data_IF_467605132485
#
_entry.id   IF_467605132485
#
_cell.length_a   1.000
_cell.length_b   1.000
_cell.length_c   1.000
_cell.angle_alpha   90.00
_cell.angle_beta   90.00
_cell.angle_gamma   90.00
#
_symmetry.space_group_name_H-M   'P 1'
#
loop_
_entity.id
_entity.type
_entity.pdbx_description
1 polymer ?
#
# COMPACT_ATOMS: atom_id res chain seq x y z
N UNK A 1 31.98 10.86 20.75
CA UNK A 1 30.84 9.90 20.97
C UNK A 1 30.53 8.97 20.48
N UNK A 2 30.52 7.47 21.04
CA UNK A 2 29.92 6.35 20.28
C UNK A 2 28.80 7.11 20.07
N UNK A 3 28.35 6.49 18.37
CA UNK A 3 26.54 7.35 17.53
C UNK A 3 26.23 5.87 18.22
N UNK A 4 24.50 6.54 18.69
CA UNK A 4 23.57 5.89 19.19
C UNK A 4 23.57 4.58 18.37
N UNK A 5 22.67 3.36 18.58
CA UNK A 5 22.48 2.45 17.70
C UNK A 5 20.72 2.76 17.40
N UNK A 6 20.50 3.11 16.39
CA UNK A 6 19.21 3.06 16.00
C UNK A 6 18.27 2.12 16.39
N UNK A 7 16.95 2.96 17.13
CA UNK A 7 16.20 1.63 17.92
C UNK A 7 15.74 0.50 17.01
N UNK A 8 15.04 -0.94 17.25
CA UNK A 8 14.22 -1.23 16.33
C UNK A 8 13.02 -1.08 15.94
N UNK A 9 12.36 0.26 16.70
CA UNK A 9 10.92 0.57 16.35
C UNK A 9 11.39 1.62 15.08
N UNK A 10 11.79 2.77 14.90
CA UNK A 10 12.49 3.16 13.50
C UNK A 10 13.36 2.22 12.47
N UNK A 11 13.79 2.02 13.01
CA UNK A 11 14.49 0.65 11.98
C UNK A 11 13.45 -0.08 10.85
N UNK A 12 12.41 -0.32 11.70
CA UNK A 12 11.42 -1.41 11.14
C UNK A 12 10.25 -0.41 10.61
N UNK A 13 10.34 0.84 11.10
CA UNK A 13 9.19 1.93 10.30
C UNK A 13 10.14 1.93 8.70
N UNK A 14 11.12 2.32 8.85
CA UNK A 14 12.40 2.69 7.77
C UNK A 14 12.22 1.17 6.74
N UNK A 15 12.58 0.19 6.98
CA UNK A 15 12.13 -1.11 6.37
C UNK A 15 10.81 -0.75 5.22
N UNK A 16 9.85 -0.74 6.17
CA UNK A 16 8.49 -0.76 5.95
C UNK A 16 8.06 -0.02 4.52
N UNK A 17 8.92 1.23 5.23
CA UNK A 17 8.62 2.02 3.69
C UNK A 17 9.00 2.57 2.62
N UNK A 18 10.15 1.02 2.34
CA UNK A 18 11.00 0.44 1.15
C UNK A 18 10.04 -0.63 0.87
N UNK A 19 9.04 -1.48 1.85
CA UNK A 19 8.54 -2.43 1.20
C UNK A 19 7.42 -2.02 0.87
N UNK A 20 6.58 -0.82 1.26
CA UNK A 20 5.40 -0.53 0.60
C UNK A 20 5.78 0.26 -0.77
N UNK A 21 6.83 1.16 -0.85
CA UNK A 21 6.99 1.43 -2.33
C UNK A 21 7.04 0.01 -2.87
N UNK A 22 7.70 -1.16 -2.71
CA UNK A 22 7.51 -2.13 -3.77
C UNK A 22 6.11 -2.23 -3.91
N UNK A 23 5.59 -2.79 -2.48
CA UNK A 23 3.99 -3.26 -2.67
C UNK A 23 3.39 -2.13 -3.95
N UNK A 24 3.20 -0.75 -3.80
CA UNK A 24 2.59 0.16 -4.72
C UNK A 24 2.85 -0.33 -6.29
N UNK A 25 4.81 -0.29 -6.27
CA UNK A 25 5.51 -1.01 -7.71
C UNK A 25 4.55 -1.80 -8.55
N UNK A 26 4.44 -2.98 -7.37
CA UNK A 26 3.88 -4.51 -7.51
C UNK A 26 2.03 -4.58 -7.96
N UNK A 27 1.51 -3.33 -7.58
CA UNK A 27 0.22 -3.06 -7.83
C UNK A 27 -0.18 -1.70 -9.03
N UNK A 28 1.00 -1.62 -9.98
CA UNK A 28 0.42 -0.78 -11.06
C UNK A 28 0.70 0.91 -10.79
N UNK A 29 2.12 1.09 -9.70
CA UNK A 29 2.60 3.05 -9.56
C UNK A 29 3.85 2.56 -10.24
N UNK A 30 4.36 3.77 -10.79
CA UNK A 30 5.50 3.99 -10.73
C UNK A 30 6.28 4.77 -9.55
N UNK A 31 6.67 4.20 -8.74
CA UNK A 31 7.58 5.25 -8.17
C UNK A 31 8.31 6.53 -7.98
N UNK A 32 7.66 7.19 -7.66
CA UNK A 32 8.93 8.70 -8.21
C UNK A 32 9.82 8.54 -7.18
N UNK A 33 10.71 9.59 -7.34
CA UNK A 33 11.90 9.95 -6.77
C UNK A 33 11.46 11.55 -6.98
N UNK A 34 12.83 12.50 -6.31
CA UNK A 34 13.32 13.84 -6.70
C UNK A 34 13.90 14.20 -8.26
N UNK A 35 14.33 12.94 -8.75
CA UNK A 35 15.03 13.17 -10.28
C UNK A 35 13.94 12.92 -11.17
N UNK A 36 12.56 12.43 -11.38
CA UNK A 36 11.63 12.29 -11.77
C UNK A 36 11.13 13.54 -11.95
N UNK A 37 11.45 14.57 -11.09
CA UNK A 37 10.94 15.59 -11.44
C UNK A 37 12.01 16.43 -12.37
N UNK A 38 11.80 16.96 -13.56
CA UNK A 38 12.17 17.90 -14.90
C UNK A 38 12.12 19.23 -14.61
N UNK A 39 11.49 20.03 -14.32
CA UNK A 39 11.45 21.00 -14.00
C UNK A 39 12.09 21.87 -12.88
N UNK A 40 12.48 22.92 -13.30
CA UNK A 40 14.05 23.85 -12.31
C UNK A 40 13.17 24.33 -11.74
N UNK A 41 14.16 25.13 -10.61
CA UNK A 41 13.63 26.42 -9.56
C UNK A 41 12.86 27.55 -10.54
N UNK A 42 12.03 27.85 -9.83
CA UNK A 42 11.43 28.08 -8.85
C UNK A 42 9.69 26.86 -9.07
N UNK A 43 9.83 26.23 -10.12
CA UNK A 43 8.91 25.46 -10.70
C UNK A 43 8.98 23.77 -9.95
N UNK A 44 9.87 23.60 -9.46
CA UNK A 44 9.93 22.03 -8.94
C UNK A 44 8.67 21.80 -8.04
N UNK A 45 8.47 20.77 -8.35
CA UNK A 45 7.46 19.79 -7.20
C UNK A 45 7.91 18.86 -6.18
N UNK A 46 8.66 18.45 -6.52
CA UNK A 46 9.74 16.99 -6.00
C UNK A 46 11.01 17.76 -5.72
N UNK A 47 11.39 17.45 -4.30
CA UNK A 47 12.59 17.40 -3.82
C UNK A 47 13.05 16.29 -2.97
N UNK A 48 14.58 16.56 -2.77
CA UNK A 48 14.43 15.35 -1.96
C UNK A 48 15.74 16.18 -0.59
N UNK A 49 15.40 15.93 0.82
CA UNK A 49 16.13 16.34 1.74
C UNK A 49 15.95 15.39 2.38
N UNK A 50 17.27 16.11 3.65
CA UNK A 50 17.73 14.74 4.45
C UNK A 50 16.77 13.27 5.03
N UNK A 51 16.04 14.31 5.49
CA UNK A 51 14.27 13.17 5.71
C UNK A 51 14.20 12.64 4.37
N UNK A 52 13.99 12.64 3.68
CA UNK A 52 13.85 12.04 2.34
C UNK A 52 13.04 13.22 1.34
N UNK A 53 11.77 12.11 0.57
CA UNK A 53 10.89 13.13 -0.74
C UNK A 53 9.88 14.21 -0.11
N UNK A 54 10.44 15.40 -0.52
CA UNK A 54 9.14 16.44 -0.48
C UNK A 54 8.53 16.31 -1.81
N UNK A 55 6.99 16.92 -1.51
CA UNK A 55 6.02 17.36 -2.24
C UNK A 55 5.64 18.58 -1.86
N UNK A 56 5.62 19.14 -3.03
CA UNK A 56 5.55 20.94 -2.79
C UNK A 56 4.08 21.02 -3.22
N UNK A 57 3.25 21.26 -1.65
CA UNK A 57 1.68 22.22 -1.89
C UNK A 57 1.72 23.51 -1.83
N UNK A 58 0.67 23.96 -1.76
CA UNK A 58 0.63 25.04 -2.15
C UNK A 58 1.26 26.57 -1.06
N UNK A 59 1.17 25.86 0.47
CA UNK A 59 1.38 26.59 1.62
C UNK A 59 2.84 26.03 1.83
N UNK A 60 2.89 24.80 1.72
CA UNK A 60 4.29 24.36 2.23
C UNK A 60 5.03 22.86 1.39
N UNK A 61 5.77 22.29 1.79
CA UNK A 61 6.58 21.42 1.48
C UNK A 61 6.24 20.08 2.41
N UNK A 62 5.80 19.02 2.17
CA UNK A 62 5.58 17.69 2.99
C UNK A 62 6.25 16.44 2.33
N UNK A 63 6.56 16.10 3.63
CA UNK A 63 7.42 14.96 3.15
C UNK A 63 6.28 13.71 3.33
N UNK A 64 6.84 12.61 2.52
CA UNK A 64 6.03 11.82 2.03
C UNK A 64 7.01 10.59 2.13
N UNK A 65 6.12 9.17 2.71
CA UNK A 65 7.09 7.91 2.64
C UNK A 65 7.95 7.24 1.41
N UNK A 66 6.61 7.60 0.80
CA UNK A 66 6.54 6.50 -0.85
C UNK A 66 5.85 7.56 -1.36
N UNK A 67 6.07 8.47 -2.66
CA UNK A 67 4.99 8.70 -3.87
C UNK A 67 4.96 7.63 -4.93
N UNK A 68 4.10 7.15 -5.23
CA UNK A 68 3.35 6.54 -6.46
C UNK A 68 2.76 7.22 -7.24
N UNK A 69 2.98 7.01 -8.70
CA UNK A 69 2.52 7.56 -10.18
C UNK A 69 1.47 6.51 -10.86
N UNK A 70 0.20 6.42 -10.31
CA UNK A 70 -0.36 5.19 -11.28
C UNK A 70 0.14 5.62 -13.09
N UNK A 71 0.14 4.16 -13.42
CA UNK A 71 0.37 3.76 -14.96
C UNK A 71 -0.78 4.24 -15.78
N UNK A 72 -1.69 3.88 -15.53
CA UNK A 72 -2.65 3.97 -16.23
C UNK A 72 -3.94 5.10 -15.52
N UNK A 73 -3.87 5.71 -16.83
CA UNK A 73 -4.90 7.10 -16.75
C UNK A 73 -6.17 6.74 -17.21
N UNK A 74 -7.22 7.04 -16.81
CA UNK A 74 -8.60 6.60 -17.23
C UNK A 74 -8.84 7.56 -18.41
N UNK A 75 -9.03 7.79 -19.30
CA UNK A 75 -9.54 8.75 -19.92
C UNK A 75 -10.36 9.52 -19.48
N UNK A 76 -10.44 10.99 -20.19
CA UNK A 76 -11.13 12.26 -19.37
C UNK A 76 -10.40 12.51 -18.10
N UNK A 77 -9.68 11.53 -17.38
CA UNK A 77 -9.02 11.82 -16.02
C UNK A 77 -7.30 12.46 -15.94
N UNK A 78 -7.38 13.14 -15.02
CA UNK A 78 -5.84 13.36 -14.18
C UNK A 78 -5.30 12.36 -14.06
N UNK A 79 -3.86 12.81 -14.22
CA UNK A 79 -2.99 11.09 -13.86
C UNK A 79 -3.06 11.34 -12.09
N UNK A 80 -2.92 9.94 -11.82
CA UNK A 80 -3.05 9.92 -9.79
C UNK A 80 -2.01 9.82 -9.35
N UNK A 81 -1.56 10.31 -8.22
CA UNK A 81 -0.42 10.30 -7.80
C UNK A 81 -1.32 9.54 -5.75
N UNK A 82 -0.41 9.11 -5.66
CA UNK A 82 -0.40 8.16 -3.90
C UNK A 82 0.39 8.76 -3.37
N UNK A 83 0.12 9.67 -2.15
CA UNK A 83 0.66 9.43 -0.93
C UNK A 83 0.51 8.91 -0.27
N UNK A 84 1.58 8.31 0.50
CA UNK A 84 1.80 7.16 1.27
C UNK A 84 2.35 7.37 2.50
N UNK A 85 1.62 7.21 3.77
CA UNK A 85 2.45 7.21 4.57
C UNK A 85 2.22 6.02 5.76
N UNK A 86 3.65 5.55 6.10
CA UNK A 86 3.86 4.46 7.26
C UNK A 86 3.98 4.83 8.31
N UNK A 87 3.14 3.76 9.23
CA UNK A 87 2.72 3.77 10.79
C UNK A 87 3.28 2.96 11.38
N UNK A 88 4.70 2.14 11.37
CA UNK A 88 5.09 1.21 12.33
C UNK A 88 4.96 1.05 13.86
N UNK A 89 3.43 1.34 13.94
CA UNK A 89 3.23 0.95 15.65
C UNK A 89 3.35 -0.36 16.22
N UNK A 90 3.53 -0.55 17.40
CA UNK A 90 3.21 -2.30 18.14
C UNK A 90 1.85 -1.89 19.33
N UNK A 91 1.45 -1.18 19.79
CA UNK A 91 0.26 -1.78 20.71
C UNK A 91 -0.89 -0.32 20.43
N UNK A 92 -0.47 0.67 20.02
CA UNK A 92 -1.37 1.90 19.44
C UNK A 92 -1.77 1.94 18.33
N UNK A 93 -3.02 2.01 17.88
CA UNK A 93 -3.92 2.36 16.58
C UNK A 93 -3.58 3.57 16.29
N UNK A 94 -3.84 3.99 15.14
CA UNK A 94 -3.12 5.53 14.40
C UNK A 94 -4.76 5.77 14.58
N UNK A 95 -4.36 7.47 15.48
CA UNK A 95 -5.76 8.01 15.82
C UNK A 95 -6.53 8.79 14.70
N UNK A 96 -7.50 9.70 15.38
CA UNK A 96 -8.03 10.74 14.30
C UNK A 96 -6.80 12.03 13.78
N UNK A 97 -6.04 12.37 14.85
CA UNK A 97 -4.74 13.21 14.49
C UNK A 97 -4.18 12.92 13.52
N UNK A 98 -3.86 11.81 13.04
CA UNK A 98 -2.82 11.56 12.00
C UNK A 98 -3.53 11.46 10.60
N UNK A 99 -4.63 11.03 10.66
CA UNK A 99 -5.54 11.05 9.49
C UNK A 99 -6.15 12.35 9.01
N UNK A 100 -6.61 13.79 10.18
CA UNK A 100 -6.65 14.76 10.07
C UNK A 100 -5.47 15.81 9.12
N UNK A 101 -4.13 15.03 9.94
CA UNK A 101 -3.30 15.72 9.03
C UNK A 101 -2.62 15.15 7.78
N UNK A 102 -2.88 13.83 7.51
CA UNK A 102 -3.15 13.69 5.71
C UNK A 102 -3.87 14.42 5.33
N UNK A 103 -5.39 14.36 5.66
CA UNK A 103 -6.53 15.09 4.68
C UNK A 103 -5.93 16.44 4.70
N UNK A 104 -5.30 17.42 5.33
CA UNK A 104 -4.42 18.66 5.23
C UNK A 104 -3.52 18.70 4.45
N UNK A 105 -2.73 17.81 4.77
CA UNK A 105 -1.76 17.44 3.66
C UNK A 105 -1.86 17.40 1.96
N UNK A 106 -2.99 16.35 2.12
CA UNK A 106 -3.37 16.28 0.90
C UNK A 106 -4.12 17.25 -0.41
N UNK A 107 -5.03 18.37 0.59
CA UNK A 107 -5.25 19.40 0.40
C UNK A 107 -4.45 20.61 -0.03
N UNK A 108 -3.18 20.32 0.64
CA UNK A 108 -3.00 21.86 0.27
C UNK A 108 -1.54 21.43 -0.56
N UNK A 109 -1.25 20.09 -1.02
CA UNK A 109 -0.56 19.28 -2.35
C UNK A 109 -1.63 19.68 -3.55
N UNK A 110 -3.15 19.05 -3.44
CA UNK A 110 -4.14 19.01 -4.72
C UNK A 110 -4.45 20.62 -5.13
N UNK A 111 -4.02 21.74 -4.10
CA UNK A 111 -4.41 23.52 -4.79
C UNK A 111 -3.07 23.80 -5.34
N UNK A 112 -1.67 23.27 -4.28
CA UNK A 112 -0.75 23.99 -5.14
C UNK A 112 -0.33 23.82 -6.51
N UNK A 113 -1.48 22.44 -7.36
CA UNK A 113 -0.81 22.31 -8.44
C UNK A 113 -1.47 23.38 -9.63
N UNK A 114 -1.15 24.21 -10.30
CA UNK A 114 -1.76 24.92 -11.16
C UNK A 114 -1.17 24.60 -12.67
N UNK A 115 -2.56 24.16 -13.80
CA UNK A 115 -1.70 24.14 -14.91
C UNK A 115 -1.64 25.08 -15.87
N UNK A 116 -1.78 26.57 -15.21
CA UNK A 116 -0.90 27.58 -16.29
C UNK A 116 -0.71 28.85 -14.94
N UNK A 117 0.73 29.09 -15.88
CA UNK A 117 0.82 30.52 -15.02
C UNK A 117 0.35 31.87 -14.73
N UNK A 118 0.55 32.02 -14.29
CA UNK A 118 -0.53 33.22 -13.90
C UNK A 118 0.06 34.95 -14.47
N UNK A 119 1.12 35.28 -15.40
CA UNK A 119 1.42 36.08 -15.89
C UNK A 119 0.92 36.00 -17.42
N UNK A 120 0.45 37.38 -18.19
CA UNK A 120 0.41 37.16 -19.34
C UNK A 120 1.87 37.15 -20.32
N UNK A 121 2.14 36.39 -21.06
CA UNK A 121 3.03 35.80 -22.18
C UNK A 121 4.42 34.93 -21.63
N UNK A 122 3.80 34.77 -19.99
CA UNK A 122 4.73 33.99 -19.56
C UNK A 122 4.04 32.35 -18.84
N UNK A 123 3.20 32.22 -19.39
CA UNK A 123 2.42 30.74 -19.08
C UNK A 123 3.00 29.55 -19.79
N UNK A 124 3.15 28.70 -18.88
CA UNK A 124 3.99 27.57 -18.82
C UNK A 124 2.85 26.56 -19.07
N UNK A 125 2.12 25.69 -19.78
CA UNK A 125 1.52 24.46 -19.91
C UNK A 125 2.21 22.98 -18.89
N UNK A 126 1.72 22.55 -17.68
CA UNK A 126 2.13 21.55 -16.40
C UNK A 126 0.85 20.51 -16.70
N UNK A 127 1.29 19.65 -16.69
CA UNK A 127 0.75 18.11 -16.33
C UNK A 127 0.24 18.51 -15.12
N UNK A 128 -1.24 18.45 -14.64
CA UNK A 128 -1.68 18.45 -13.45
C UNK A 128 -2.00 17.17 -12.74
N UNK A 129 -2.20 16.73 -11.40
CA UNK A 129 -2.18 15.27 -11.36
C UNK A 129 -3.67 15.04 -10.12
N UNK A 130 -4.12 14.25 -9.82
CA UNK A 130 -4.98 14.44 -9.01
C UNK A 130 -3.79 13.45 -7.69
N UNK A 131 -3.62 14.26 -6.25
CA UNK A 131 -3.05 13.46 -5.48
C UNK A 131 -4.51 12.57 -4.57
N UNK A 132 -4.17 11.40 -4.33
CA UNK A 132 -4.43 10.45 -3.16
C UNK A 132 -4.04 10.44 -2.14
N UNK A 133 -4.44 9.85 -0.92
CA UNK A 133 -3.54 9.44 0.37
C UNK A 133 -3.76 8.20 0.86
N UNK A 134 -2.80 7.58 1.51
CA UNK A 134 -2.75 6.33 2.01
C UNK A 134 -2.17 5.71 3.10
N UNK A 135 -2.65 5.89 4.46
CA UNK A 135 -2.10 5.51 5.16
C UNK A 135 -2.01 3.82 5.82
N UNK A 136 -0.70 3.39 5.93
CA UNK A 136 -0.88 1.99 6.33
C UNK A 136 -0.26 2.05 7.72
N UNK A 137 -0.99 1.18 8.43
CA UNK A 137 -0.37 0.79 9.54
C UNK A 137 -0.34 -0.49 10.16
N UNK A 138 0.75 -0.52 11.23
CA UNK A 138 0.56 -2.35 11.49
C UNK A 138 0.06 -2.80 12.90
N UNK A 139 -0.29 -1.77 13.45
CA UNK A 139 -1.88 -1.45 14.35
C UNK A 139 -2.73 -1.20 14.12
N UNK A 140 -3.65 -1.21 12.75
CA UNK A 140 -4.79 -0.87 12.75
C UNK A 140 -5.19 0.36 13.06
N UNK A 141 -6.17 1.14 13.12
CA UNK A 141 -7.27 2.78 12.99
C UNK A 141 -7.90 2.60 13.98
N UNK A 142 -8.38 3.52 15.47
CA UNK A 142 -9.33 3.76 15.69
C UNK A 142 -10.68 4.28 14.71
N UNK A 143 -11.48 4.06 15.83
CA UNK A 143 -13.23 3.72 15.17
C UNK A 143 -13.19 5.78 14.14
N UNK A 144 -12.80 6.23 15.30
CA UNK A 144 -13.26 7.74 14.70
C UNK A 144 -12.02 8.29 13.57
N UNK A 145 -10.82 7.45 13.41
CA UNK A 145 -9.85 7.52 12.18
C UNK A 145 -10.91 6.88 11.08
N UNK A 146 -11.14 6.04 11.29
CA UNK A 146 -11.67 5.25 10.26
C UNK A 146 -12.95 6.06 9.33
N UNK A 147 -13.76 6.56 10.24
CA UNK A 147 -15.19 7.21 9.93
C UNK A 147 -15.12 8.51 9.45
N UNK A 148 -13.74 9.21 9.56
CA UNK A 148 -13.04 10.35 9.03
C UNK A 148 -12.58 10.24 7.88
N UNK A 149 -11.47 9.07 7.63
CA UNK A 149 -10.81 8.45 6.34
C UNK A 149 -12.37 7.96 5.39
N UNK A 150 -12.85 7.93 5.96
CA UNK A 150 -13.90 6.93 4.65
C UNK A 150 -14.71 8.44 3.98
N UNK A 151 -14.94 8.86 5.15
CA UNK A 151 -15.80 10.80 4.87
C UNK A 151 -15.13 11.46 3.65
N UNK A 152 -13.89 11.63 4.00
CA UNK A 152 -12.70 12.41 3.35
C UNK A 152 -12.31 11.64 2.24
N UNK A 153 -12.09 10.17 1.75
CA UNK A 153 -11.91 9.54 1.07
C UNK A 153 -10.26 9.09 1.09
N UNK A 154 -9.86 8.93 2.17
CA UNK A 154 -8.45 8.90 2.75
C UNK A 154 -8.10 7.45 2.91
N UNK A 155 -7.39 6.46 2.04
CA UNK A 155 -7.38 5.02 2.10
C UNK A 155 -6.50 4.55 3.35
N UNK A 156 -7.56 4.05 4.05
CA UNK A 156 -6.28 3.18 5.34
C UNK A 156 -6.59 1.62 4.81
N UNK A 157 -5.70 1.33 5.27
CA UNK A 157 -4.38 0.43 4.77
C UNK A 157 -4.28 -0.78 6.22
N UNK A 158 -4.84 -1.61 6.49
CA UNK A 158 -4.63 -2.19 8.49
C UNK A 158 -4.01 -3.62 8.20
N UNK A 159 -2.41 -3.14 8.12
CA UNK A 159 -1.42 -3.97 8.14
C UNK A 159 -1.66 -4.80 9.04
N UNK A 160 -2.59 -4.59 10.61
CA UNK A 160 -2.59 -5.46 11.10
C UNK A 160 -3.06 -6.81 11.08
N UNK A 161 -4.30 -7.02 10.01
CA UNK A 161 -4.98 -7.75 9.19
C UNK A 161 -4.01 -9.58 9.68
N UNK A 162 -5.20 -10.67 9.40
CA UNK A 162 -4.07 -11.84 9.12
C UNK A 162 -3.45 -11.53 7.65
N UNK A 163 -4.51 -11.34 6.87
CA UNK A 163 -3.72 -10.69 5.54
C UNK A 163 -2.54 -10.63 5.23
N UNK A 164 -2.06 -9.46 6.07
CA UNK A 164 -0.71 -9.27 6.16
C UNK A 164 0.65 -9.75 7.12
N UNK A 165 0.56 -10.77 7.75
CA UNK A 165 0.91 -11.18 8.92
C UNK A 165 2.18 -11.67 8.44
N UNK A 166 2.62 -12.59 7.49
CA UNK A 166 3.53 -12.81 6.56
C UNK A 166 4.83 -11.53 5.97
N UNK A 167 4.08 -10.73 5.49
CA UNK A 167 4.66 -9.46 5.23
C UNK A 167 5.03 -8.79 6.14
N UNK A 168 4.29 -8.53 7.58
CA UNK A 168 4.96 -8.35 8.76
C UNK A 168 5.61 -8.86 9.60
N UNK A 169 5.34 -10.25 9.45
CA UNK A 169 6.86 -11.13 10.05
C UNK A 169 8.30 -11.05 9.26
N UNK A 170 8.03 -10.35 7.79
CA UNK A 170 9.20 -10.33 6.95
C UNK A 170 10.31 -9.04 7.45
N UNK A 171 9.33 -7.99 7.50
CA UNK A 171 9.86 -6.67 8.08
C UNK A 171 10.36 -6.92 9.37
N UNK A 172 9.65 -7.15 10.35
CA UNK A 172 10.14 -7.52 11.72
C UNK A 172 11.50 -8.12 11.84
N UNK A 173 11.76 -9.70 10.62
CA UNK A 173 12.43 -10.56 11.31
C UNK A 173 13.95 -9.51 10.51
N UNK A 174 14.00 -9.07 9.49
CA UNK A 174 14.72 -8.22 9.13
C UNK A 174 15.19 -7.43 9.40
N UNK A 175 14.46 -6.37 10.30
CA UNK A 175 14.83 -5.31 11.20
C UNK A 175 15.25 -5.74 12.43
N UNK A 176 15.01 -6.71 12.95
CA UNK A 176 15.47 -7.14 14.72
C UNK A 176 17.27 -7.82 14.25
N UNK A 177 17.20 -8.98 12.82
CA UNK A 177 18.54 -9.19 12.46
C UNK A 177 19.44 -8.16 12.47
N UNK A 178 19.47 -7.21 11.72
CA UNK A 178 19.41 -5.77 11.73
C UNK A 178 20.05 -5.25 12.30
N UNK A 179 19.20 -4.86 13.61
CA UNK A 179 19.40 -4.07 14.71
C UNK A 179 20.45 -5.40 15.57
N UNK A 180 20.50 -6.23 15.65
CA UNK A 180 21.30 -7.13 16.63
C UNK A 180 22.78 -7.16 15.84
N UNK A 181 22.63 -6.79 14.51
CA UNK A 181 23.80 -6.77 13.89
C UNK A 181 25.04 -5.51 14.20
N UNK A 182 24.08 -4.32 14.36
CA UNK A 182 24.43 -3.06 14.47
C UNK A 182 24.79 -2.76 15.92
N UNK A 183 24.31 -3.15 16.84
CA UNK A 183 24.82 -3.94 18.44
C UNK A 183 25.85 -4.57 18.26
N UNK A 184 26.24 -5.47 17.76
CA UNK A 184 27.34 -6.23 17.78
C UNK A 184 28.57 -5.89 16.85
N UNK A 185 28.52 -4.36 16.05
CA UNK A 185 29.36 -4.37 15.02
C UNK A 185 30.31 -2.97 15.94
N UNK A 186 31.91 -2.84 15.78
CA UNK A 186 31.91 -1.29 16.40
C UNK A 186 31.33 0.09 15.74
N UNK A 187 31.47 1.29 16.51
CA UNK A 187 30.86 2.03 15.71
C UNK A 187 30.95 3.04 14.47
N UNK A 188 32.42 2.69 14.33
CA UNK A 188 33.08 3.17 13.27
C UNK A 188 32.79 2.33 11.77
N UNK A 189 31.97 1.05 11.76
CA UNK A 189 31.75 -0.03 10.97
C UNK A 189 30.47 -0.43 10.61
N UNK A 190 29.87 0.68 11.61
CA UNK A 190 28.62 0.58 11.28
C UNK A 190 28.02 1.55 9.97
N UNK A 191 27.24 0.72 9.20
CA UNK A 191 26.15 1.41 8.21
C UNK A 191 25.63 2.36 8.28
N UNK A 192 25.15 3.14 8.04
CA UNK A 192 23.94 4.75 8.12
C UNK A 192 23.19 3.62 7.52
N UNK A 193 21.59 4.29 7.97
CA UNK A 193 19.79 3.82 7.47
C UNK A 193 20.07 4.02 6.49
N UNK A 194 20.84 5.73 5.55
CA UNK A 194 20.38 5.86 4.37
C UNK A 194 20.77 4.62 3.19
N UNK A 195 22.20 3.72 3.97
CA UNK A 195 22.82 3.16 3.08
C UNK A 195 22.03 1.52 3.03
N UNK A 196 21.50 1.19 4.18
CA UNK A 196 20.35 0.21 4.49
C UNK A 196 19.42 -0.13 3.94
N UNK A 197 18.62 1.27 3.79
CA UNK A 197 17.65 1.56 2.89
C UNK A 197 17.91 1.68 1.61
N UNK A 198 19.02 2.23 0.99
CA UNK A 198 19.78 2.03 -0.64
C UNK A 198 19.94 0.67 -1.17
N UNK A 199 20.55 0.03 -0.22
CA UNK A 199 20.51 -1.50 -0.52
C UNK A 199 19.29 -2.41 -0.60
N UNK A 200 18.23 -2.05 0.16
CA UNK A 200 17.52 -2.77 -0.07
C UNK A 200 16.12 -2.00 -1.40
N UNK A 201 16.11 -1.08 -1.71
CA UNK A 201 15.54 0.05 -2.46
C UNK A 201 16.24 -0.45 -3.91
N UNK A 202 16.93 -0.69 -4.57
CA UNK A 202 17.97 -1.34 -5.80
C UNK A 202 17.38 -2.66 -5.90
N UNK A 203 17.38 -3.96 -5.26
CA UNK A 203 16.63 -4.58 -6.03
C UNK A 203 14.83 -4.80 -5.65
N UNK A 204 14.68 -3.70 -4.81
CA UNK A 204 13.26 -4.16 -4.67
C UNK A 204 12.02 -3.08 -5.97
N UNK A 205 12.91 -1.66 -6.68
CA UNK A 205 12.64 -0.81 -7.31
C UNK A 205 13.38 -1.14 -8.71
N UNK A 206 14.17 -1.90 -8.82
CA UNK A 206 15.25 -2.27 -10.04
C UNK A 206 15.86 -0.96 -9.95
N UNK A 207 16.19 -0.19 -9.40
CA UNK A 207 17.24 0.93 -9.53
C UNK A 207 18.38 0.89 -9.79
N UNK A 208 19.06 1.05 -11.32
CA UNK A 208 19.90 0.29 -11.09
C UNK A 208 21.29 0.60 -11.00
N UNK A 209 21.67 1.66 -9.94
CA UNK A 209 22.82 2.47 -9.78
C UNK A 209 23.17 2.57 -8.14
N UNK A 210 22.63 1.53 -7.69
CA UNK A 210 22.70 1.69 -6.03
C UNK A 210 24.07 0.42 -5.74
N UNK A 211 25.30 1.20 -6.45
CA UNK A 211 26.75 0.25 -5.62
C UNK A 211 26.67 0.79 -4.33
N UNK A 212 25.56 0.27 -3.16
CA UNK A 212 25.92 0.15 -1.96
C UNK A 212 26.36 -1.18 -1.66
N UNK A 213 27.83 -1.10 -1.19
CA UNK A 213 28.43 -2.13 -0.92
C UNK A 213 28.05 -2.18 1.05
N UNK A 214 27.53 -3.23 1.71
CA UNK A 214 27.12 -3.49 3.04
C UNK A 214 27.62 -4.54 3.30
N UNK A 215 28.26 -5.05 4.78
CA UNK A 215 28.90 -6.55 5.02
C UNK A 215 27.75 -7.56 4.91
N UNK A 216 28.27 -8.64 4.80
CA UNK A 216 27.09 -9.66 4.70
C UNK A 216 26.18 -9.93 5.64
N UNK A 217 26.50 -9.24 6.82
CA UNK A 217 26.08 -9.43 8.14
C UNK A 217 24.40 -8.53 8.04
N UNK A 218 24.68 -7.70 7.14
CA UNK A 218 23.29 -6.59 7.05
C UNK A 218 22.90 -7.13 5.64
N UNK A 219 23.58 -7.58 4.88
CA UNK A 219 22.93 -7.86 3.16
C UNK A 219 22.18 -9.33 3.77
N UNK A 220 22.69 -10.00 4.39
CA UNK A 220 21.76 -11.22 3.81
C UNK A 220 20.02 -11.06 4.59
N UNK A 221 19.85 -10.59 5.33
CA UNK A 221 18.37 -10.36 5.97
C UNK A 221 17.83 -9.35 4.77
N UNK A 222 19.13 -8.45 4.21
CA UNK A 222 17.89 -7.45 3.56
C UNK A 222 17.67 -8.02 1.88
N UNK A 223 18.48 -8.99 1.15
CA UNK A 223 18.31 -10.37 0.51
C UNK A 223 17.27 -11.28 0.34
N UNK A 224 17.30 -11.94 2.10
CA UNK A 224 15.79 -12.34 2.72
C UNK A 224 14.81 -11.90 2.48
N UNK A 225 14.65 -10.55 2.78
CA UNK A 225 13.16 -10.02 2.48
C UNK A 225 13.34 -9.21 0.83
N UNK A 226 14.00 -9.25 0.41
CA UNK A 226 14.02 -8.70 -0.91
C UNK A 226 13.36 -10.21 -1.80
N UNK A 227 13.91 -11.33 -1.47
CA UNK A 227 14.04 -12.68 -1.87
C UNK A 227 12.25 -12.97 -1.92
N UNK A 228 11.89 -13.19 -0.61
CA UNK A 228 10.52 -13.23 0.16
C UNK A 228 9.77 -12.71 -0.30
N UNK A 229 9.87 -10.92 -0.50
CA UNK A 229 8.76 -10.39 -1.33
C UNK A 229 8.32 -10.50 -2.97
N UNK A 230 9.27 -11.20 -3.92
CA UNK A 230 9.94 -11.20 -5.10
C UNK A 230 9.31 -13.09 -5.35
N UNK A 231 9.26 -13.93 -4.09
CA UNK A 231 9.00 -14.90 -4.27
C UNK A 231 7.33 -15.34 -4.06
N UNK A 232 6.59 -14.44 -4.55
CA UNK A 232 4.64 -13.94 -4.48
C UNK A 232 4.28 -15.29 -4.35
N UNK A 233 4.51 -16.54 -4.38
CA UNK A 233 4.07 -17.75 -4.14
C UNK A 233 4.15 -17.83 -2.44
N UNK A 234 5.57 -17.46 -1.39
CA UNK A 234 5.78 -17.23 -0.26
C UNK A 234 4.74 -16.19 0.47
N UNK A 235 4.94 -14.80 -0.19
CA UNK A 235 3.81 -14.03 0.41
C UNK A 235 2.25 -13.99 0.14
N UNK A 236 1.70 -14.52 -0.72
CA UNK A 236 0.35 -15.26 -0.87
C UNK A 236 -0.49 -14.16 -0.88
N UNK A 237 0.12 -12.49 -1.30
CA UNK A 237 -0.67 -11.63 -0.83
C UNK A 237 -0.67 -11.01 -2.21
N UNK A 238 -1.81 -10.23 -2.95
CA UNK A 238 -2.28 -9.47 -3.54
C UNK A 238 -3.21 -7.98 -3.45
N UNK A 239 -2.83 -7.29 -4.41
CA UNK A 239 -3.65 -5.92 -3.73
C UNK A 239 -4.80 -5.18 -4.63
N UNK A 240 -5.99 -5.22 -3.90
CA UNK A 240 -7.40 -5.14 -4.69
C UNK A 240 -7.97 -3.98 -4.27
N UNK A 241 -8.42 -3.20 -5.24
CA UNK A 241 -9.14 -1.86 -5.21
C UNK A 241 -10.24 -2.19 -5.58
N UNK A 242 -11.35 -1.81 -4.35
CA UNK A 242 -12.90 -1.70 -4.95
C UNK A 242 -13.43 -0.48 -5.14
N UNK A 243 -14.41 -0.40 -5.55
CA UNK A 243 -15.19 0.28 -5.73
C UNK A 243 -15.64 1.32 -4.42
N UNK A 244 -14.52 1.60 -3.69
CA UNK A 244 -14.32 2.25 -2.60
C UNK A 244 -13.44 2.85 -1.75
N UNK A 245 -13.46 3.95 -0.88
CA UNK A 245 -12.13 4.20 -0.86
C UNK A 245 -11.50 3.22 0.44
N UNK A 246 -11.02 2.21 0.51
CA UNK A 246 -10.33 1.27 0.71
C UNK A 246 -9.21 0.50 -0.34
N UNK A 247 -8.23 0.11 0.23
CA UNK A 247 -7.62 -1.18 -0.26
C UNK A 247 -7.54 -2.49 -0.05
N UNK A 248 -7.95 -3.74 -0.45
CA UNK A 248 -8.24 -4.84 0.54
C UNK A 248 -6.85 -5.72 -0.42
N UNK A 249 -6.25 -6.15 1.04
CA UNK A 249 -5.27 -7.54 0.49
C UNK A 249 -5.84 -8.97 0.75
N UNK A 250 -5.68 -9.22 -0.53
CA UNK A 250 -6.46 -10.52 -0.80
C UNK A 250 -5.01 -11.82 -0.73
N UNK A 251 -5.60 -12.61 0.41
CA UNK A 251 -4.74 -13.73 0.41
C UNK A 251 -4.60 -14.81 -0.02
N UNK A 252 -3.92 -15.67 -0.28
CA UNK A 252 -3.79 -16.62 -0.79
C UNK A 252 -3.20 -18.27 -0.27
N UNK A 253 -3.25 -19.19 -0.03
CA UNK A 253 -2.43 -20.37 0.03
C UNK A 253 -2.09 -20.56 -1.33
N UNK A 254 -2.77 -20.21 -2.35
CA UNK A 254 -1.87 -20.80 -3.85
C UNK A 254 -2.58 -19.37 -4.40
N UNK A 255 -1.25 -18.69 -4.69
CA UNK A 255 -1.91 -17.43 -5.27
C UNK A 255 -1.44 -17.53 -6.86
N UNK A 256 -0.69 -18.72 -7.34
CA UNK A 256 -0.61 -19.02 -8.78
C UNK A 256 -2.07 -19.43 -9.27
N UNK A 257 -2.76 -20.55 -9.12
CA UNK A 257 -3.76 -20.66 -9.03
C UNK A 257 -4.70 -19.66 -9.72
N UNK A 258 -5.03 -18.73 -8.92
CA UNK A 258 -5.66 -17.44 -8.77
C UNK A 258 -4.97 -16.65 -10.28
N UNK A 259 -3.70 -16.71 -10.07
CA UNK A 259 -3.48 -15.79 -11.49
C UNK A 259 -3.91 -16.56 -12.80
N UNK A 260 -3.42 -17.90 -12.86
CA UNK A 260 -3.61 -18.81 -14.22
C UNK A 260 -5.30 -18.96 -14.41
N UNK A 261 -6.09 -18.55 -13.69
CA UNK A 261 -7.48 -18.74 -13.72
C UNK A 261 -7.66 -17.29 -14.42
N UNK A 262 -7.29 -16.06 -13.78
CA UNK A 262 -7.17 -14.92 -13.89
C UNK A 262 -6.82 -14.37 -15.29
N UNK A 263 -5.78 -14.67 -15.68
CA UNK A 263 -5.33 -15.07 -17.39
C UNK A 263 -6.33 -15.13 -18.27
N UNK A 264 -7.19 -16.89 -18.22
CA UNK A 264 -7.52 -17.35 -18.96
C UNK A 264 -9.26 -16.21 -18.82
N UNK A 265 -9.14 -15.96 -17.82
CA UNK A 265 -10.86 -15.06 -17.51
C UNK A 265 -10.73 -13.07 -16.28
N UNK A 266 -10.02 -12.56 -17.16
CA UNK A 266 -9.60 -11.43 -16.48
C UNK A 266 -10.57 -10.50 -16.25
N UNK A 267 -11.47 -10.92 -16.14
CA UNK A 267 -12.97 -10.13 -16.48
C UNK A 267 -13.91 -11.64 -15.69
N UNK A 268 -14.25 -11.80 -14.48
CA UNK A 268 -14.89 -12.95 -13.85
C UNK A 268 -15.91 -12.74 -12.90
N UNK A 269 -16.77 -13.26 -12.97
CA UNK A 269 -17.87 -13.52 -12.27
C UNK A 269 -17.37 -13.35 -10.42
N UNK A 270 -17.71 -12.97 -9.22
CA UNK A 270 -17.26 -13.18 -8.69
C UNK A 270 -18.26 -13.70 -6.87
N UNK A 271 -18.30 -15.05 -6.03
CA UNK A 271 -19.65 -15.13 -4.93
C UNK A 271 -18.21 -14.36 -3.81
N UNK A 272 -18.84 -14.19 -2.56
CA UNK A 272 -18.62 -13.36 -1.64
C UNK A 272 -18.81 -14.52 -0.26
N UNK A 273 -18.60 -15.08 0.57
CA UNK A 273 -18.94 -15.68 2.25
C UNK A 273 -18.12 -14.82 3.27
N UNK A 274 -18.54 -14.77 4.26
CA UNK A 274 -17.95 -15.04 5.20
C UNK A 274 -17.71 -16.24 5.98
N UNK A 275 -16.13 -16.49 6.36
CA UNK A 275 -16.12 -17.90 6.67
C UNK A 275 -15.95 -18.22 8.34
N UNK A 276 -15.56 -17.08 8.76
CA UNK A 276 -15.58 -16.90 10.54
C UNK A 276 -16.31 -15.81 11.56
N UNK A 277 -17.59 -16.39 11.53
CA UNK A 277 -18.25 -15.60 12.29
C UNK A 277 -17.97 -15.24 13.78
N UNK A 278 -17.31 -15.88 14.29
CA UNK A 278 -16.36 -15.60 15.95
C UNK A 278 -15.02 -14.87 16.12
N UNK A 279 -14.52 -14.85 15.11
CA UNK A 279 -13.55 -14.56 15.74
C UNK A 279 -13.59 -13.04 15.55
N UNK A 280 -12.32 -12.09 16.28
CA UNK A 280 -12.44 -10.33 16.97
C UNK A 280 -12.37 -9.82 15.39
N UNK A 281 -11.93 -10.54 13.85
CA UNK A 281 -11.44 -10.35 12.72
C UNK A 281 -12.57 -11.34 11.73
N UNK A 282 -13.64 -10.79 11.28
CA UNK A 282 -14.32 -11.39 10.46
C UNK A 282 -13.49 -11.66 9.04
N UNK A 283 -13.06 -12.94 8.62
CA UNK A 283 -12.90 -13.05 7.39
C UNK A 283 -13.77 -13.65 6.24
N UNK A 284 -13.63 -12.50 5.09
CA UNK A 284 -14.21 -13.09 3.87
C UNK A 284 -13.51 -13.78 2.96
N UNK A 285 -14.39 -14.73 2.01
CA UNK A 285 -13.52 -15.51 0.78
C UNK A 285 -14.47 -15.10 -0.18
N UNK A 286 -13.92 -14.84 -1.10
CA UNK A 286 -13.89 -14.94 -2.60
C UNK A 286 -13.60 -16.04 -3.54
N UNK A 287 -14.77 -16.57 -4.23
CA UNK A 287 -14.35 -17.24 -5.14
C UNK A 287 -14.75 -17.13 -6.69
N UNK A 288 -14.74 -17.39 -7.77
CA UNK A 288 -15.09 -17.58 -9.37
C UNK A 288 -16.63 -18.22 -8.70
N UNK A 289 -17.23 -17.50 -9.60
CA UNK A 289 -18.80 -18.02 -9.87
C UNK A 289 -18.89 -19.22 -10.18
N UNK A 290 -18.76 -19.04 -11.54
CA UNK A 290 -18.61 -19.86 -12.47
C UNK A 290 -17.46 -21.57 -11.81
N UNK A 291 -16.89 -21.59 -11.14
CA UNK A 291 -15.40 -22.09 -10.93
C UNK A 291 -15.03 -22.21 -9.31
N UNK A 292 -15.91 -22.14 -8.81
CA UNK A 292 -15.07 -22.01 -7.24
C UNK A 292 -14.35 -22.69 -6.60
N UNK A 293 -14.23 -24.30 -7.29
CA UNK A 293 -13.01 -24.67 -7.10
C UNK A 293 -11.47 -24.09 -7.46
N UNK A 294 -11.50 -23.29 -8.61
CA UNK A 294 -9.89 -23.23 -8.86
C UNK A 294 -9.24 -22.35 -8.00
N UNK A 295 -9.82 -21.16 -7.58
CA UNK A 295 -8.72 -20.79 -6.31
C UNK A 295 -9.87 -20.03 -5.28
N UNK A 296 -9.28 -19.68 -4.35
CA UNK A 296 -9.61 -19.16 -3.14
C UNK A 296 -8.90 -18.08 -2.63
N UNK A 297 -9.23 -16.70 -3.00
CA UNK A 297 -9.09 -15.48 -1.78
C UNK A 297 -9.44 -15.02 -0.41
N UNK A 298 -9.09 -14.93 0.53
CA UNK A 298 -9.18 -14.24 1.55
C UNK A 298 -9.18 -13.05 2.06
N UNK A 299 -9.66 -11.81 2.56
CA UNK A 299 -9.62 -10.84 2.86
C UNK A 299 -10.05 -10.74 4.31
N UNK A 300 -9.93 -9.55 4.66
CA UNK A 300 -10.63 -8.49 5.83
C UNK A 300 -11.15 -7.96 5.66
N UNK A 301 -12.51 -6.51 6.00
CA UNK A 301 -12.57 -5.52 5.61
C UNK A 301 -11.91 -5.18 6.99
N UNK A 302 -12.41 -3.06 6.59
CA UNK A 302 -12.13 -2.16 7.33
C UNK A 302 -13.59 -2.15 8.48
N UNK A 303 -12.82 -2.65 10.04
CA UNK A 303 -13.58 -2.93 11.12
C UNK A 303 -15.09 -1.93 11.04
N UNK A 304 -15.06 -0.74 10.39
CA UNK A 304 -16.15 0.15 10.74
C UNK A 304 -17.32 -0.42 9.50
N UNK A 305 -16.65 -1.04 8.67
CA UNK A 305 -17.22 -1.44 6.97
C UNK A 305 -17.61 -2.69 7.63
N UNK A 306 -16.90 -3.78 8.34
CA UNK A 306 -17.48 -5.01 9.09
C UNK A 306 -19.16 -4.44 10.32
N UNK A 307 -18.30 -3.89 11.18
CA UNK A 307 -19.24 -3.58 12.04
C UNK A 307 -20.91 -2.90 11.48
N UNK A 308 -21.02 -2.08 10.46
CA UNK A 308 -21.96 -1.50 9.28
C UNK A 308 -22.93 -3.10 9.06
N UNK A 309 -22.00 -3.98 8.79
CA UNK A 309 -22.40 -5.34 8.18
C UNK A 309 -23.57 -5.93 9.37
N UNK A 310 -22.96 -5.99 10.85
CA UNK A 310 -23.17 -6.76 12.09
C UNK A 310 -24.16 -6.20 12.80
N UNK A 311 -23.85 -4.45 13.08
CA UNK A 311 -24.83 -4.11 13.81
C UNK A 311 -26.64 -3.74 13.47
N UNK A 312 -26.99 -4.67 11.89
CA UNK A 312 -27.95 -4.72 11.66
C UNK A 312 -28.30 -6.41 11.12
N UNK A 313 -27.72 -7.41 11.53
CA UNK A 313 -27.69 -9.02 10.92
C UNK A 313 -29.59 -9.02 11.75
N UNK A 314 -30.21 -8.18 13.00
CA UNK A 314 -31.10 -8.57 13.20
C UNK A 314 -32.13 -8.75 12.75
N UNK A 315 -32.18 -8.03 11.55
CA UNK A 315 -33.76 -7.46 11.32
C UNK A 315 -33.57 -7.04 9.27
N UNK A 316 -32.41 -6.72 8.94
CA UNK A 316 -32.38 -6.24 7.38
C UNK A 316 -30.58 -7.29 6.91
N UNK A 317 -31.18 -8.08 6.01
CA UNK A 317 -30.73 -8.67 4.95
C UNK A 317 -30.18 -7.49 3.61
N UNK A 318 -30.57 -6.47 3.62
CA UNK A 318 -30.69 -5.37 2.57
C UNK A 318 -29.26 -4.82 2.68
N UNK A 319 -28.49 -4.61 3.87
CA UNK A 319 -26.89 -3.70 4.31
C UNK A 319 -26.09 -4.60 3.62
N UNK A 320 -26.13 -5.88 3.85
CA UNK A 320 -24.75 -6.85 3.51
C UNK A 320 -24.82 -7.11 2.23
N UNK A 321 -25.89 -6.77 1.68
CA UNK A 321 -26.15 -6.94 -0.05
C UNK A 321 -26.15 -5.33 -0.59
N UNK A 322 -25.79 -4.34 -0.03
CA UNK A 322 -25.94 -2.97 0.14
C UNK A 322 -24.09 -3.09 -0.08
N UNK A 323 -23.56 -3.46 0.77
CA UNK A 323 -22.43 -2.85 0.77
C UNK A 323 -21.73 -3.82 -0.36
N UNK A 324 -22.03 -5.17 -0.61
CA UNK A 324 -21.47 -6.30 -1.71
C UNK A 324 -21.33 -5.15 -2.82
N UNK A 325 -22.98 -5.05 -3.05
CA UNK A 325 -23.19 -4.16 -4.61
C UNK A 325 -22.74 -2.58 -5.08
N UNK A 326 -22.69 -2.00 -3.76
CA UNK A 326 -21.79 -0.61 -3.58
C UNK A 326 -20.31 -0.70 -3.69
N UNK A 327 -19.67 -1.10 -2.81
CA UNK A 327 -18.31 -1.31 -2.28
C UNK A 327 -17.75 -2.16 -3.08
N UNK A 328 -18.32 -3.69 -2.99
CA UNK A 328 -17.28 -4.44 -3.37
C UNK A 328 -17.78 -4.95 -4.89
N UNK A 329 -18.55 -4.25 -5.22
CA UNK A 329 -19.53 -4.72 -6.69
C UNK A 329 -18.47 -4.91 -7.90
N UNK A 330 -17.19 -4.33 -7.82
CA UNK A 330 -15.90 -4.71 -8.63
C UNK A 330 -14.55 -4.41 -8.27
N UNK A 331 -13.56 -5.43 -8.03
CA UNK A 331 -12.14 -4.90 -7.49
C UNK A 331 -11.58 -5.47 -8.87
N UNK A 332 -10.77 -4.36 -9.08
CA UNK A 332 -9.79 -4.42 -10.25
C UNK A 332 -8.40 -5.01 -9.35
N UNK A 333 -7.40 -5.49 -9.75
CA UNK A 333 -6.28 -6.14 -9.51
C UNK A 333 -5.24 -5.81 -10.24
N UNK A 334 -4.37 -5.43 -10.01
CA UNK A 334 -2.86 -5.20 -11.27
C UNK A 334 -1.85 -6.42 -11.13
N UNK A 335 -1.46 -7.18 -11.35
CA UNK A 335 -0.35 -8.33 -11.62
C UNK A 335 0.70 -7.50 -12.82
N UNK A 336 1.64 -7.27 -11.64
CA UNK A 336 3.00 -7.13 -12.52
C UNK A 336 4.07 -8.10 -13.23
N UNK A 337 4.33 -8.21 -14.48
CA UNK A 337 5.28 -8.88 -14.88
C UNK A 337 6.23 -8.18 -15.46
N UNK A 338 7.54 -7.62 -15.06
CA UNK A 338 8.15 -7.18 -15.44
C UNK A 338 7.50 -5.52 -15.52
N UNK A 339 7.73 -4.52 -16.80
CA UNK A 339 7.27 -3.53 -16.58
C UNK A 339 5.17 -3.06 -17.11
N UNK A 340 5.38 -4.42 -18.02
CA UNK A 340 3.97 -4.99 -17.77
C UNK A 340 3.03 -5.46 -16.79
N UNK A 341 1.81 -4.48 -17.19
CA UNK A 341 0.56 -4.93 -16.17
C UNK A 341 -0.26 -6.10 -16.59
N UNK A 342 -1.25 -6.77 -15.98
CA UNK A 342 -2.14 -7.43 -16.12
C UNK A 342 -3.42 -7.09 -15.50
N UNK A 343 -4.54 -6.93 -15.94
CA UNK A 343 -5.37 -6.15 -14.97
C UNK A 343 -6.74 -7.29 -14.83
N UNK A 344 -6.56 -7.25 -13.74
CA UNK A 344 -8.05 -8.46 -13.25
C UNK A 344 -9.23 -7.60 -12.82
N UNK A 345 -10.10 -8.13 -13.58
CA UNK A 345 -11.27 -7.27 -12.56
C UNK A 345 -12.20 -8.21 -12.46
N UNK A 346 -13.01 -8.08 -10.80
CA UNK A 346 -13.45 -9.29 -10.35
C UNK A 346 -14.98 -8.43 -9.84
N UNK A 347 -15.92 -9.12 -10.56
CA UNK A 347 -17.17 -8.26 -10.45
C UNK A 347 -18.20 -9.39 -9.42
N UNK A 348 -18.59 -8.68 -8.69
CA UNK A 348 -19.45 -9.20 -7.30
C UNK A 348 -21.11 -9.84 -8.12
N UNK A 349 -20.80 -11.43 -7.86
CA UNK A 349 -22.26 -11.33 -8.54
C UNK A 349 -23.24 -12.31 -7.31
N UNK A 350 -24.41 -11.73 -7.22
CA UNK A 350 -25.55 -12.30 -6.09
C UNK A 350 -25.95 -13.66 -5.81
N UNK A 351 -25.49 -14.32 -4.81
CA UNK A 351 -25.88 -15.86 -5.15
C UNK A 351 -24.78 -16.35 -3.58
N UNK A 352 -25.40 -17.50 -3.26
CA UNK A 352 -24.81 -18.59 -2.24
C UNK A 352 -23.48 -18.95 -2.90
N UNK A 353 -22.10 -18.83 -1.95
CA UNK A 353 -21.26 -19.75 -2.41
C UNK A 353 -21.70 -21.50 -2.19
N UNK A 354 -21.80 -21.74 -2.81
CA UNK A 354 -21.93 -23.42 -2.82
C UNK A 354 -20.63 -24.14 -3.32
N UNK A 355 -20.03 -24.99 -2.46
CA UNK A 355 -18.82 -25.66 -2.70
C UNK A 355 -19.66 -27.07 -2.35
N UNK A 356 -19.90 -27.87 -3.90
CA UNK A 356 -20.24 -29.04 -4.03
C UNK A 356 -19.05 -29.86 -3.31
N UNK A 357 -19.36 -30.60 -2.23
CA UNK A 357 -18.86 -31.61 -1.22
C UNK A 357 -18.18 -32.56 -1.78
#
# INVERSE_FOLDING_TARGET
MAGKVIGKGPLRGYLLEEVLAWLLRSSGFEVLAAEDDKDEEPWKVLKEDKNGLLVRGRGAWHQVDALGQFRYVPPFSLPVRLFVEAKYLTTTSVGLPTVRNGHGVIHDVNEGETTTLTAPGTGRPRTRYRYSYAIFSTSGFSPEAQDYALAHQISLIDLSAPDFAVLRSLVRTAADTIHAALEATPAAERPKVREIRAYLRGPLLDMPNYDVELPDTFRAPLDYLAQALYSRSQLGLVLAFPAAPFVLGLASDDLYAFVEYARAHPTHAVRLRRINQTASHPVWELRSAEHPEAYALRFGLPERVEAWIVEQDEGMPSRTRYIKRSMLSTMTLYWMHGEHAQTFQLRYEPGELRLDG
#
